data_IF_183845680550
#
_entry.id   IF_183845680550
#
_cell.length_a   1.000
_cell.length_b   1.000
_cell.length_c   1.000
_cell.angle_alpha   90.00
_cell.angle_beta   90.00
_cell.angle_gamma   90.00
#
_symmetry.space_group_name_H-M   'P 1'
#
loop_
_entity.id
_entity.type
_entity.pdbx_description
1 polymer ?
#
# COMPACT_ATOMS: atom_id res chain seq x y z
N UNK A 1 -1.83 33.35 9.07
CA UNK A 1 -1.48 33.12 6.97
C UNK A 1 -0.15 32.34 7.39
N UNK A 2 -0.78 31.07 7.18
CA UNK A 2 0.46 29.87 7.58
C UNK A 2 0.82 29.57 6.09
N UNK A 3 2.50 29.69 6.22
CA UNK A 3 3.20 29.41 5.19
C UNK A 3 3.49 27.70 5.16
N UNK A 4 2.91 27.44 3.70
CA UNK A 4 3.61 25.43 3.74
C UNK A 4 4.84 25.24 3.02
N UNK A 5 5.22 25.05 4.33
CA UNK A 5 7.39 24.81 3.42
C UNK A 5 6.99 23.37 2.97
N UNK A 6 7.08 23.25 1.69
CA UNK A 6 7.48 21.70 1.29
C UNK A 6 8.11 21.14 2.30
N UNK A 7 7.38 19.77 2.71
CA UNK A 7 8.51 18.89 3.50
C UNK A 7 8.89 18.16 2.49
N UNK A 8 9.92 17.92 2.07
CA UNK A 8 10.70 16.82 1.42
C UNK A 8 10.38 15.38 2.19
N UNK A 9 10.29 14.14 0.80
CA UNK A 9 9.08 13.00 1.53
C UNK A 9 10.40 11.84 2.18
N UNK A 10 11.47 12.58 2.59
CA UNK A 10 12.30 11.72 3.60
C UNK A 10 11.76 11.89 4.80
N UNK A 11 11.48 13.41 5.32
CA UNK A 11 11.29 13.62 6.25
C UNK A 11 9.88 13.70 6.80
N UNK A 12 8.79 12.89 5.81
CA UNK A 12 7.83 12.20 5.98
C UNK A 12 7.80 11.20 6.68
N UNK A 13 9.11 10.26 5.87
CA UNK A 13 9.47 8.90 5.93
C UNK A 13 9.88 8.46 7.40
N UNK A 14 11.02 9.90 7.99
CA UNK A 14 11.88 9.70 9.42
C UNK A 14 10.42 9.69 10.06
N UNK A 15 9.55 10.73 10.30
CA UNK A 15 8.34 11.12 11.08
C UNK A 15 7.66 9.28 11.66
N UNK A 16 7.03 8.93 10.17
CA UNK A 16 6.32 7.77 9.99
C UNK A 16 7.25 6.24 10.79
N UNK A 17 8.74 6.41 10.47
CA UNK A 17 9.49 5.70 11.13
C UNK A 17 9.50 5.50 12.79
N UNK A 18 9.56 6.81 13.15
CA UNK A 18 9.91 7.37 14.53
C UNK A 18 8.23 6.85 14.89
N UNK A 19 7.46 6.95 14.61
CA UNK A 19 6.13 6.74 15.17
C UNK A 19 6.46 5.01 15.01
N UNK A 20 5.95 4.60 14.30
CA UNK A 20 6.41 3.06 14.25
C UNK A 20 7.15 2.28 15.31
N UNK A 21 8.26 3.15 15.47
CA UNK A 21 9.18 2.62 16.70
C UNK A 21 8.48 2.89 17.86
N UNK A 22 7.51 3.52 18.35
CA UNK A 22 6.95 4.19 19.01
C UNK A 22 5.64 3.16 19.22
N UNK A 23 5.19 2.35 18.30
CA UNK A 23 3.97 1.40 18.63
C UNK A 23 4.34 0.16 19.52
N UNK A 24 3.14 0.15 20.57
CA UNK A 24 3.20 -0.89 21.75
C UNK A 24 3.18 -2.18 20.70
N UNK A 25 3.56 -3.51 21.52
CA UNK A 25 4.14 -4.46 20.98
C UNK A 25 2.47 -5.67 20.20
N UNK A 26 1.82 -5.45 21.36
CA UNK A 26 0.21 -5.69 21.51
C UNK A 26 -0.23 -5.68 20.35
N UNK A 27 -0.50 -4.28 19.79
CA UNK A 27 -0.28 -3.76 17.90
C UNK A 27 0.58 -4.37 17.43
N UNK A 28 1.43 -4.46 17.27
CA UNK A 28 2.62 -4.77 16.32
C UNK A 28 2.68 -6.09 16.09
N UNK A 29 2.09 -7.34 17.21
CA UNK A 29 1.53 -8.52 17.48
C UNK A 29 0.99 -9.31 16.60
N UNK A 30 -0.25 -8.19 16.09
CA UNK A 30 -1.38 -8.91 15.59
C UNK A 30 -1.72 -8.08 14.53
N UNK A 31 -0.95 -6.82 14.14
CA UNK A 31 -1.29 -5.82 13.06
C UNK A 31 -0.39 -6.07 11.94
N UNK A 32 -0.59 -5.98 10.63
CA UNK A 32 0.55 -5.47 9.20
C UNK A 32 0.39 -4.26 9.53
N UNK A 33 1.66 -3.19 9.50
CA UNK A 33 1.84 -1.57 9.50
C UNK A 33 2.45 -1.30 8.06
N UNK A 34 2.04 -0.88 7.34
CA UNK A 34 2.44 0.00 6.09
C UNK A 34 3.26 1.06 5.53
N UNK A 35 4.59 1.02 5.92
CA UNK A 35 5.06 2.57 5.44
C UNK A 35 4.63 2.70 3.74
N UNK A 36 4.41 3.78 3.37
CA UNK A 36 4.46 4.52 1.97
C UNK A 36 5.43 4.88 1.40
N UNK A 37 6.21 4.65 0.38
CA UNK A 37 7.54 5.17 -0.29
C UNK A 37 7.57 4.97 -1.39
N UNK A 38 7.87 6.21 -2.00
CA UNK A 38 8.61 6.77 -3.62
C UNK A 38 9.80 6.34 -3.68
N UNK A 39 10.65 7.07 -5.16
CA UNK A 39 12.07 6.66 -5.03
C UNK A 39 12.72 7.12 -4.42
N UNK A 40 12.64 8.40 -3.37
CA UNK A 40 13.46 9.18 -2.41
C UNK A 40 13.82 8.36 -0.94
N UNK A 41 12.12 8.00 -0.54
CA UNK A 41 12.00 6.95 0.18
C UNK A 41 13.30 6.03 0.52
N UNK A 42 12.69 5.02 -1.05
CA UNK A 42 13.69 3.49 -1.22
C UNK A 42 15.21 3.90 -1.23
N UNK A 43 15.75 5.32 -1.95
CA UNK A 43 16.80 5.17 -1.91
C UNK A 43 17.90 5.31 -0.19
N UNK A 44 16.98 6.43 0.22
CA UNK A 44 16.97 6.66 1.80
C UNK A 44 17.20 5.94 2.37
N UNK A 45 16.18 4.52 2.87
CA UNK A 45 16.57 2.96 3.16
C UNK A 45 17.26 2.51 3.12
N UNK A 46 17.47 2.15 1.65
CA UNK A 46 18.96 1.29 1.28
C UNK A 46 20.08 2.03 1.27
N UNK A 47 20.13 3.17 1.80
CA UNK A 47 21.41 3.86 1.84
C UNK A 47 21.78 3.50 3.93
N UNK A 48 20.71 3.52 4.29
CA UNK A 48 20.53 4.05 5.93
C UNK A 48 20.58 1.91 6.80
N UNK A 49 21.82 2.01 7.15
CA UNK A 49 22.28 0.63 7.40
C UNK A 49 20.90 0.15 9.19
N UNK A 50 20.54 1.44 9.60
CA UNK A 50 20.09 1.08 10.87
C UNK A 50 18.63 1.09 10.57
N UNK A 51 18.06 1.48 9.35
CA UNK A 51 16.55 1.53 8.89
C UNK A 51 16.68 -0.38 8.15
N UNK A 52 17.56 -0.29 7.51
CA UNK A 52 17.80 -1.85 6.79
C UNK A 52 18.16 -2.83 8.25
N UNK A 53 18.57 -2.46 8.77
CA UNK A 53 18.62 -3.72 10.13
C UNK A 53 17.03 -3.91 10.43
N UNK A 54 16.77 -2.31 10.89
CA UNK A 54 14.72 -2.36 11.48
C UNK A 54 13.86 -3.46 10.70
N UNK A 55 14.20 -3.02 9.42
CA UNK A 55 13.48 -3.87 8.69
C UNK A 55 13.01 -5.05 8.10
N UNK A 56 14.40 -5.52 8.33
CA UNK A 56 14.70 -7.03 8.25
C UNK A 56 14.26 -7.71 9.79
N UNK A 57 14.26 -7.26 10.98
CA UNK A 57 13.75 -7.34 12.22
C UNK A 57 11.97 -7.59 12.65
N UNK A 58 11.24 -6.88 11.71
CA UNK A 58 9.90 -6.45 12.36
C UNK A 58 9.51 -7.13 11.34
N UNK A 59 9.14 -8.98 10.96
CA UNK A 59 8.03 -9.35 10.38
C UNK A 59 6.46 -8.55 10.07
N UNK A 60 6.54 -7.77 11.24
CA UNK A 60 4.71 -6.44 10.61
C UNK A 60 4.95 -5.33 9.75
N UNK A 61 5.99 -5.19 9.36
CA UNK A 61 6.24 -4.15 8.57
C UNK A 61 6.32 -4.80 7.02
N UNK A 62 5.69 -3.82 6.37
CA UNK A 62 5.36 -3.88 5.00
C UNK A 62 5.84 -2.24 4.44
N UNK A 63 6.21 -2.24 3.04
CA UNK A 63 6.33 -1.07 2.31
C UNK A 63 5.38 -1.23 1.17
N UNK A 64 5.04 0.30 1.36
CA UNK A 64 3.81 0.10 0.06
C UNK A 64 4.68 1.24 -0.94
N UNK A 65 4.52 0.98 -2.02
CA UNK A 65 5.55 1.45 -3.21
C UNK A 65 4.15 2.55 -3.77
N UNK A 66 4.14 3.52 -3.83
CA UNK A 66 3.71 4.53 -4.91
C UNK A 66 3.94 3.84 -6.13
N UNK A 67 2.50 4.16 -6.64
CA UNK A 67 2.29 4.29 -8.33
C UNK A 67 3.32 4.98 -9.41
N UNK A 68 3.95 5.50 -9.06
CA UNK A 68 4.67 6.75 -9.89
C UNK A 68 6.38 6.30 -9.66
N UNK A 69 6.41 5.37 -8.76
CA UNK A 69 7.91 4.81 -8.24
C UNK A 69 8.23 4.55 -9.76
N UNK A 70 9.34 5.07 -10.02
CA UNK A 70 10.46 4.92 -11.54
C UNK A 70 10.73 3.42 -11.86
N UNK A 71 10.41 2.64 -10.88
CA UNK A 71 10.79 1.16 -11.66
C UNK A 71 9.75 0.67 -11.41
N UNK A 72 8.37 1.24 -12.00
CA UNK A 72 7.08 0.48 -12.46
C UNK A 72 6.99 0.65 -14.41
N UNK A 73 8.20 1.61 -14.24
CA UNK A 73 8.42 1.54 -16.09
C UNK A 73 8.82 0.68 -16.81
N UNK A 74 7.90 0.41 -18.17
CA UNK A 74 8.40 -0.81 -18.24
C UNK A 74 10.36 -0.80 -18.90
N UNK A 75 10.84 -2.08 -18.91
CA UNK A 75 11.90 -2.16 -18.85
C UNK A 75 13.05 -2.12 -17.95
N UNK A 76 12.95 -1.50 -17.08
CA UNK A 76 13.04 -1.15 -15.12
C UNK A 76 13.70 -2.49 -15.03
N UNK A 77 15.25 -2.97 -14.75
CA UNK A 77 15.65 -4.10 -13.83
C UNK A 77 15.38 -4.05 -12.86
N UNK A 78 14.36 -3.27 -12.03
CA UNK A 78 13.55 -3.25 -10.82
C UNK A 78 14.43 -3.63 -9.70
N UNK A 79 16.06 -3.02 -9.89
CA UNK A 79 16.73 -3.23 -8.83
C UNK A 79 16.82 -2.86 -7.06
N UNK A 80 16.19 -1.26 -7.18
CA UNK A 80 15.58 -1.40 -5.96
C UNK A 80 14.62 -1.81 -5.27
N UNK A 81 13.75 -2.24 -5.98
CA UNK A 81 12.77 -2.92 -5.54
C UNK A 81 12.90 -4.37 -5.30
N UNK A 82 14.00 -4.98 -5.97
CA UNK A 82 14.73 -6.56 -5.91
C UNK A 82 15.37 -6.15 -4.60
N UNK A 83 16.74 -5.29 -4.04
CA UNK A 83 16.58 -5.03 -2.66
C UNK A 83 16.01 -4.81 -1.95
N UNK A 84 14.84 -4.47 -2.10
CA UNK A 84 13.84 -4.13 -0.65
C UNK A 84 12.54 -5.20 -0.62
N UNK A 85 12.63 -5.97 -1.62
CA UNK A 85 11.83 -7.26 -1.20
C UNK A 85 12.96 -8.06 0.02
N UNK A 86 14.38 -8.18 -0.04
CA UNK A 86 15.08 -8.70 0.65
C UNK A 86 14.82 -8.51 1.97
N UNK A 87 14.29 -7.06 2.39
CA UNK A 87 14.40 -6.33 3.83
C UNK A 87 12.87 -6.79 4.35
N UNK A 88 11.95 -6.78 3.60
CA UNK A 88 10.31 -6.81 4.05
C UNK A 88 9.77 -7.43 3.01
N UNK A 89 8.41 -7.75 3.46
CA UNK A 89 6.91 -7.58 1.92
C UNK A 89 7.18 -6.37 1.34
N UNK A 90 6.77 -6.20 0.15
CA UNK A 90 6.59 -5.14 -0.36
C UNK A 90 5.05 -4.47 -1.31
N UNK A 91 4.17 -3.78 -1.22
CA UNK A 91 2.47 -3.50 -1.40
C UNK A 91 2.86 -3.16 -2.74
N UNK A 92 1.45 -3.01 -3.30
CA UNK A 92 1.61 -1.68 -4.44
C UNK A 92 0.63 -0.67 -3.95
N UNK A 93 1.11 0.52 -3.61
CA UNK A 93 -0.19 1.55 -2.85
C UNK A 93 -0.71 1.76 -4.97
N UNK A 94 -1.68 2.38 -4.44
CA UNK A 94 -2.57 2.75 -5.62
C UNK A 94 -2.92 2.39 -7.27
N UNK A 95 -2.97 0.98 -7.23
CA UNK A 95 -3.26 -0.08 -8.05
C UNK A 95 -4.20 0.84 -9.09
N UNK A 96 -4.46 0.48 -10.28
CA UNK A 96 -5.62 1.22 -11.28
C UNK A 96 -5.12 2.58 -11.37
N UNK A 97 -4.04 3.04 -11.09
CA UNK A 97 -3.38 4.64 -11.25
C UNK A 97 -1.90 4.42 -11.48
N UNK A 98 -1.39 5.55 -12.52
CA UNK A 98 0.31 5.73 -12.54
C UNK A 98 0.38 4.57 -13.49
N UNK A 99 1.84 4.69 -13.43
CA UNK A 99 2.21 3.14 -13.95
C UNK A 99 2.11 1.19 -13.52
N UNK A 100 1.04 1.75 -12.62
CA UNK A 100 0.57 0.18 -12.00
C UNK A 100 -0.19 -0.71 -13.00
N UNK A 101 0.19 -1.84 -13.25
CA UNK A 101 -0.21 -2.70 -14.22
C UNK A 101 -0.44 -4.29 -13.51
N UNK A 102 -1.13 -5.30 -14.20
CA UNK A 102 -0.88 -6.59 -13.47
C UNK A 102 0.49 -7.75 -13.77
N UNK A 103 1.36 -7.13 -14.82
CA UNK A 103 2.60 -7.47 -15.13
C UNK A 103 3.27 -7.08 -14.64
N UNK A 104 3.40 -5.86 -13.30
CA UNK A 104 4.35 -5.58 -12.21
C UNK A 104 4.16 -6.62 -11.44
N UNK A 105 2.73 -7.61 -11.18
CA UNK A 105 2.71 -8.65 -10.23
C UNK A 105 3.57 -10.04 -10.67
N UNK A 106 4.09 -10.27 -11.54
CA UNK A 106 4.41 -11.33 -12.52
C UNK A 106 6.14 -10.64 -12.36
N UNK A 107 6.46 -9.36 -12.14
CA UNK A 107 8.40 -9.16 -11.74
C UNK A 107 8.61 -9.49 -10.81
N UNK A 108 7.53 -9.26 -10.20
CA UNK A 108 8.21 -9.28 -8.32
C UNK A 108 6.97 -9.51 -7.64
N UNK A 109 7.79 -10.11 -6.76
CA UNK A 109 6.48 -10.46 -5.58
C UNK A 109 5.94 -10.01 -4.39
N UNK A 110 5.19 -9.20 -5.29
CA UNK A 110 4.45 -8.24 -4.04
C UNK A 110 3.25 -9.14 -2.93
N UNK A 111 3.32 -8.57 -1.97
CA UNK A 111 2.37 -9.57 -0.80
C UNK A 111 0.61 -9.05 -1.03
N UNK A 112 0.47 -7.67 -1.05
CA UNK A 112 -0.80 -7.13 -1.69
C UNK A 112 -1.04 -6.29 -2.55
N UNK A 113 -2.16 -6.08 -3.30
CA UNK A 113 -2.46 -4.55 -4.13
C UNK A 113 -3.14 -4.12 -3.33
N UNK A 114 -3.48 -2.91 -3.17
CA UNK A 114 -4.26 -1.60 -2.90
C UNK A 114 -4.84 -0.64 -4.11
N UNK A 115 -5.98 -1.24 -4.12
CA UNK A 115 -6.43 -0.75 -5.08
C UNK A 115 -7.13 0.41 -4.86
N UNK A 116 -6.96 1.59 -5.89
CA UNK A 116 -7.30 3.18 -5.47
C UNK A 116 -8.13 3.67 -5.67
N UNK A 117 -9.02 4.74 -5.02
CA UNK A 117 -10.15 4.91 -4.61
C UNK A 117 -10.82 5.55 -6.04
N UNK A 118 -9.91 6.03 -7.13
CA UNK A 118 -10.82 7.04 -8.10
C UNK A 118 -10.97 5.67 -9.18
N UNK A 119 -10.00 4.67 -9.09
CA UNK A 119 -10.68 3.68 -9.76
C UNK A 119 -11.25 2.42 -9.73
N UNK A 120 -11.41 2.60 -8.30
CA UNK A 120 -12.23 1.38 -7.69
C UNK A 120 -13.84 2.16 -7.52
N UNK A 121 -13.88 3.63 -7.62
CA UNK A 121 -15.47 4.12 -7.85
C UNK A 121 -15.68 4.48 -9.43
N UNK A 122 -14.77 3.94 -10.30
CA UNK A 122 -15.45 4.47 -11.76
C UNK A 122 -15.54 3.14 -12.19
N UNK A 123 -15.29 1.87 -11.31
CA UNK A 123 -15.23 0.35 -11.45
C UNK A 123 -16.08 -0.31 -10.78
N UNK A 124 -17.18 0.34 -10.27
CA UNK A 124 -18.13 -0.52 -8.82
C UNK A 124 -18.97 -0.95 -9.74
N UNK A 125 -18.75 -2.52 -9.33
CA UNK A 125 -19.94 -3.72 -9.80
C UNK A 125 -19.59 -4.06 -11.21
N UNK A 126 -18.10 -3.78 -11.84
CA UNK A 126 -17.83 -3.84 -13.14
C UNK A 126 -17.40 -5.34 -12.89
N UNK A 127 -16.80 -5.67 -14.37
CA UNK A 127 -16.27 -6.96 -14.27
C UNK A 127 -14.49 -6.65 -14.37
N UNK A 128 -14.25 -5.61 -14.99
CA UNK A 128 -12.76 -5.31 -14.58
C UNK A 128 -12.16 -5.31 -13.11
N UNK A 129 -13.02 -4.85 -12.45
CA UNK A 129 -12.46 -4.64 -10.43
C UNK A 129 -12.34 -5.94 -10.34
N UNK A 130 -13.02 -6.73 -10.93
CA UNK A 130 -13.51 -8.56 -10.21
C UNK A 130 -12.47 -9.13 -10.96
N UNK A 131 -11.76 -8.81 -12.55
CA UNK A 131 -10.75 -9.54 -12.68
C UNK A 131 -9.74 -9.17 -12.28
N UNK A 132 -9.44 -7.57 -12.02
CA UNK A 132 -8.05 -7.61 -11.01
C UNK A 132 -7.73 -7.73 -9.74
N UNK A 133 -9.19 -7.82 -9.01
CA UNK A 133 -8.71 -8.45 -8.06
C UNK A 133 -8.82 -9.82 -7.77
N UNK A 134 -9.12 -10.99 -8.53
CA UNK A 134 -9.27 -12.25 -8.85
C UNK A 134 -7.61 -12.81 -9.39
N UNK A 135 -7.21 -12.12 -10.39
CA UNK A 135 -6.05 -12.01 -10.79
C UNK A 135 -4.75 -11.40 -9.53
N UNK A 136 -4.99 -10.89 -8.94
CA UNK A 136 -4.12 -10.38 -7.72
C UNK A 136 -4.40 -11.50 -6.95
N UNK A 137 -5.43 -12.40 -6.69
CA UNK A 137 -5.38 -13.64 -5.42
C UNK A 137 -5.09 -14.68 -6.05
N UNK A 138 -4.42 -14.82 -7.62
CA UNK A 138 -4.31 -15.83 -7.86
C UNK A 138 -2.12 -15.50 -8.27
N UNK A 139 -1.86 -14.73 -7.95
CA UNK A 139 -0.48 -13.86 -8.41
C UNK A 139 0.05 -13.11 -7.24
N UNK A 140 -0.67 -13.02 -6.05
CA UNK A 140 -0.02 -12.79 -4.61
C UNK A 140 -0.98 -13.07 -3.68
N UNK A 141 -1.15 -12.52 -2.63
CA UNK A 141 -2.33 -12.50 -1.10
C UNK A 141 -3.59 -12.00 -2.04
N UNK A 142 -3.67 -11.24 -2.87
CA UNK A 142 -4.87 -10.67 -2.88
C UNK A 142 -5.02 -8.97 -2.92
N UNK A 143 -6.30 -8.82 -3.07
CA UNK A 143 -6.33 -7.11 -3.26
C UNK A 143 -7.14 -6.44 -2.33
N UNK A 144 -6.84 -5.51 -1.69
CA UNK A 144 -7.17 -4.69 -0.73
C UNK A 144 -7.98 -3.19 -1.63
N UNK A 145 -9.05 -2.76 -1.21
CA UNK A 145 -9.84 -1.95 -1.75
C UNK A 145 -9.92 -0.78 -0.91
N UNK A 146 -9.76 -0.07 -1.04
CA UNK A 146 -9.62 2.00 -1.08
C UNK A 146 -10.91 2.58 -0.77
N UNK A 147 -10.84 3.37 -0.16
CA UNK A 147 -12.37 4.51 -0.29
C UNK A 147 -13.21 3.73 -0.38
N UNK A 148 -13.34 2.91 0.60
CA UNK A 148 -14.77 2.62 0.98
C UNK A 148 -15.68 3.49 2.13
N UNK A 149 -16.44 4.41 1.56
CA UNK A 149 -17.28 5.38 2.44
C UNK A 149 -18.92 5.31 3.23
N UNK A 150 -19.33 4.19 2.15
CA UNK A 150 -20.94 3.63 2.53
C UNK A 150 -20.84 2.20 2.35
N UNK A 151 -22.29 1.41 2.66
CA UNK A 151 -22.55 -0.05 2.16
C UNK A 151 -22.81 -0.53 0.97
N UNK A 152 -22.60 0.60 -0.20
CA UNK A 152 -23.18 0.06 -1.16
C UNK A 152 -21.38 -0.71 -2.02
N UNK A 153 -20.44 0.43 -1.69
CA UNK A 153 -19.01 0.37 -1.91
C UNK A 153 -18.22 -0.98 -0.75
N UNK A 154 -19.06 -0.95 0.23
CA UNK A 154 -18.31 -2.51 0.91
C UNK A 154 -18.96 -3.78 0.40
N UNK A 155 -20.36 -3.81 -0.48
CA UNK A 155 -20.85 -4.32 -0.61
C UNK A 155 -20.17 -4.97 -2.22
N UNK A 156 -20.07 -4.18 -2.93
CA UNK A 156 -19.32 -4.23 -4.15
C UNK A 156 -17.78 -4.37 -4.00
N UNK A 157 -17.10 -4.10 -2.99
CA UNK A 157 -15.72 -4.75 -2.11
C UNK A 157 -15.32 -5.86 -2.40
N UNK A 158 -16.62 -6.93 -1.27
CA UNK A 158 -16.55 -8.14 -1.45
C UNK A 158 -17.29 -9.26 -2.09
N UNK A 159 -18.21 -8.12 -3.15
CA UNK A 159 -18.67 -8.80 -4.47
C UNK A 159 -17.27 -9.03 -5.38
N UNK A 160 -16.37 -8.31 -4.96
CA UNK A 160 -14.97 -8.39 -6.04
C UNK A 160 -14.35 -9.45 -5.63
N UNK A 161 -14.41 -9.84 -4.42
CA UNK A 161 -13.59 -11.24 -3.94
C UNK A 161 -11.99 -10.44 -3.23
N UNK A 162 -12.35 -8.61 -2.87
CA UNK A 162 -11.14 -8.06 -1.87
C UNK A 162 -10.81 -9.26 -0.66
N UNK A 163 -9.98 -9.34 -0.42
CA UNK A 163 -9.50 -9.24 0.99
C UNK A 163 -9.14 -9.15 2.28
N UNK A 164 -9.63 -7.38 2.01
CA UNK A 164 -9.78 -6.27 2.57
C UNK A 164 -10.13 -5.18 2.22
N UNK A 165 -10.61 -4.45 3.13
CA UNK A 165 -11.34 -3.08 2.55
C UNK A 165 -10.70 -1.97 3.27
N UNK A 166 -10.37 -0.50 3.17
CA UNK A 166 -10.07 0.58 3.49
C UNK A 166 -11.03 1.72 3.36
N UNK A 167 -10.97 2.90 4.59
CA UNK A 167 -11.84 3.71 3.76
C UNK A 167 -12.70 4.52 5.61
N UNK A 168 -12.79 5.49 4.74
CA UNK A 168 -14.05 6.53 5.70
C UNK A 168 -15.69 5.89 6.79
N UNK A 169 -15.58 4.65 5.94
CA UNK A 169 -17.03 4.14 6.36
C UNK A 169 -16.36 3.30 8.07
N UNK A 170 -15.45 2.77 8.41
CA UNK A 170 -15.08 2.47 9.64
C UNK A 170 -15.17 3.19 10.69
N UNK A 171 -14.34 4.71 10.50
CA UNK A 171 -14.37 6.11 11.39
C UNK A 171 -15.89 6.22 11.40
N UNK A 172 -16.86 6.39 10.69
CA UNK A 172 -18.01 6.89 10.40
C UNK A 172 -18.79 5.53 11.73
N UNK A 173 -18.98 4.41 11.68
CA UNK A 173 -19.36 4.14 12.53
C UNK A 173 -18.84 3.84 14.13
N UNK A 174 -17.31 3.92 14.04
CA UNK A 174 -16.62 4.46 15.58
C UNK A 174 -17.56 5.65 16.49
N UNK A 175 -17.91 6.48 15.59
CA UNK A 175 -18.57 7.87 15.99
C UNK A 175 -19.75 7.83 15.98
N UNK A 176 -20.76 6.59 15.78
CA UNK A 176 -21.89 6.46 15.71
C UNK A 176 -22.66 7.61 14.35
N UNK A 177 -22.06 8.05 13.65
CA UNK A 177 -22.85 8.51 12.99
C UNK A 177 -23.54 7.46 11.43
N UNK A 178 -24.88 6.89 12.25
CA UNK A 178 -25.55 5.94 11.44
C UNK A 178 -26.29 6.46 9.94
N UNK A 179 -25.86 6.34 8.79
CA UNK A 179 -26.73 6.66 7.41
C UNK A 179 -28.20 5.33 7.53
#
# INVERSE_FOLDING_TARGET
MFNFVPVRETASLERALDYVFSLPTDITDTSLVTLNIGDDGADYILNNPAIVKFLLHHSFLRLSIDSEFSEFRPNSSMMRLRKLSQLCPLWIDSFGEGSTSLTLLTRMPFEYIKIAPPFFHSHLNTHSLRHIVSHASQVCHGAIVCGINNEEQLKACWAAGAVAGQGDYWQKRQFGECH
#
